data_IF_353378368227
#
_entry.id   IF_353378368227
#
_cell.length_a   1.000
_cell.length_b   1.000
_cell.length_c   1.000
_cell.angle_alpha   90.00
_cell.angle_beta   90.00
_cell.angle_gamma   90.00
#
_symmetry.space_group_name_H-M   'P 1'
#
loop_
_entity.id
_entity.type
_entity.pdbx_description
1 polymer ?
#
# COMPACT_ATOMS: atom_id res chain seq x y z
N UNK A 1 20.13 -4.14 1.16
CA UNK A 1 18.46 -4.05 1.02
C UNK A 1 18.25 -2.31 0.65
N UNK A 2 18.06 -2.45 -0.16
CA UNK A 2 17.72 -1.00 -0.44
C UNK A 2 16.00 -0.74 -0.21
N UNK A 3 15.18 0.41 0.20
CA UNK A 3 13.97 0.08 0.71
C UNK A 3 13.22 2.18 0.11
N UNK A 4 12.57 2.08 -0.37
CA UNK A 4 11.97 3.29 -0.86
C UNK A 4 10.61 3.45 -0.09
N UNK A 5 10.64 4.48 0.50
CA UNK A 5 9.43 4.92 1.32
C UNK A 5 9.12 5.80 0.34
N UNK A 6 7.58 5.64 0.36
CA UNK A 6 6.39 6.39 -0.52
C UNK A 6 5.75 7.00 0.76
N UNK A 7 4.96 8.29 0.85
CA UNK A 7 4.42 8.85 1.45
C UNK A 7 3.08 9.68 0.28
N UNK A 8 2.02 9.70 0.83
CA UNK A 8 0.96 10.18 -0.54
C UNK A 8 0.25 10.82 0.91
N UNK A 9 0.02 12.40 -0.17
CA UNK A 9 -1.33 12.91 1.21
C UNK A 9 -2.47 13.22 0.10
N UNK A 10 -4.01 12.21 0.95
CA UNK A 10 -4.58 11.87 -0.13
C UNK A 10 -5.92 13.09 0.97
N UNK A 11 -6.96 13.50 0.04
CA UNK A 11 -7.99 14.25 0.39
C UNK A 11 -8.88 13.36 1.62
N UNK A 12 -9.39 13.71 2.61
CA UNK A 12 -9.98 13.68 3.30
C UNK A 12 -11.04 12.58 2.66
N UNK A 13 -11.67 11.15 2.87
CA UNK A 13 -13.05 10.48 2.26
C UNK A 13 -12.15 9.54 1.32
N UNK A 14 -11.24 9.52 0.78
CA UNK A 14 -10.73 9.25 -0.69
C UNK A 14 -10.07 8.08 -0.23
N UNK A 15 -9.49 7.69 0.92
CA UNK A 15 -8.96 6.61 1.06
C UNK A 15 -9.51 4.59 1.05
N UNK A 16 -10.75 4.94 1.34
CA UNK A 16 -10.96 3.16 0.66
C UNK A 16 -10.48 3.02 -1.26
N UNK A 17 -10.45 4.24 -2.20
CA UNK A 17 -9.99 4.71 -2.97
C UNK A 17 -8.40 3.61 -3.07
N UNK A 18 -7.91 4.62 -2.79
CA UNK A 18 -6.54 4.11 -2.85
C UNK A 18 -5.94 2.86 -2.50
N UNK A 19 -6.46 2.55 -1.53
CA UNK A 19 -6.34 0.99 -1.14
C UNK A 19 -7.03 0.15 -2.13
N UNK A 20 -7.78 0.18 -2.59
CA UNK A 20 -8.01 -0.59 -3.75
C UNK A 20 -7.34 -0.54 -5.09
N UNK A 21 -6.85 0.60 -5.25
CA UNK A 21 -5.79 1.05 -6.40
C UNK A 21 -4.80 0.21 -5.94
N UNK A 22 -4.17 0.31 -4.82
CA UNK A 22 -2.86 -0.78 -4.04
C UNK A 22 -3.10 -1.95 -4.62
N UNK A 23 -4.36 -2.91 -4.08
CA UNK A 23 -4.49 -4.16 -3.94
C UNK A 23 -4.60 -4.36 -5.60
N UNK A 24 -5.63 -3.92 -6.64
CA UNK A 24 -5.94 -3.93 -7.98
C UNK A 24 -5.38 -3.84 -8.68
N UNK A 25 -4.29 -2.73 -8.67
CA UNK A 25 -2.91 -2.32 -9.69
C UNK A 25 -1.92 -2.44 -9.30
N UNK A 26 -1.65 -2.06 -8.62
CA UNK A 26 0.11 -1.64 -7.90
C UNK A 26 0.54 -2.62 -7.39
N UNK A 27 0.47 -4.16 -6.81
CA UNK A 27 1.09 -5.01 -6.01
C UNK A 27 0.87 -6.14 -7.85
N UNK A 28 0.25 -5.69 -8.80
CA UNK A 28 0.70 -6.70 -10.17
C UNK A 28 1.75 -5.82 -10.94
N UNK A 29 2.05 -4.36 -10.66
CA UNK A 29 3.02 -3.53 -11.20
C UNK A 29 4.09 -3.98 -10.62
N UNK A 30 4.54 -3.96 -9.08
CA UNK A 30 5.55 -4.20 -8.35
C UNK A 30 6.40 -5.82 -8.68
N UNK A 31 4.97 -6.56 -9.08
CA UNK A 31 5.55 -7.82 -9.50
C UNK A 31 6.31 -8.17 -10.25
N UNK A 32 5.46 -7.33 -11.61
CA UNK A 32 6.37 -7.14 -12.91
C UNK A 32 7.96 -6.63 -13.05
N UNK A 33 7.94 -5.88 -12.13
CA UNK A 33 9.37 -5.18 -11.63
C UNK A 33 10.60 -5.83 -10.74
N UNK A 34 9.78 -7.12 -10.34
CA UNK A 34 10.59 -7.67 -9.22
C UNK A 34 10.49 -6.80 -7.56
N UNK A 35 9.76 -5.73 -7.77
CA UNK A 35 9.76 -5.35 -6.27
C UNK A 35 9.05 -5.90 -5.48
N UNK A 36 9.36 -6.25 -4.21
CA UNK A 36 7.98 -6.66 -3.22
C UNK A 36 7.45 -5.33 -2.33
N UNK A 37 6.87 -5.13 -2.38
CA UNK A 37 6.18 -4.59 -1.40
C UNK A 37 6.22 -5.01 0.05
N UNK A 38 6.74 -4.35 1.05
CA UNK A 38 6.55 -4.39 2.37
C UNK A 38 5.41 -4.20 3.38
N UNK A 39 4.62 -3.32 2.85
CA UNK A 39 3.77 -2.89 3.57
C UNK A 39 3.12 -1.77 3.14
N UNK A 40 1.64 -1.30 3.75
CA UNK A 40 1.15 0.00 3.40
C UNK A 40 0.49 0.30 4.42
N UNK A 41 0.85 1.31 4.99
CA UNK A 41 0.43 1.99 6.65
C UNK A 41 -0.42 2.96 5.92
N UNK A 42 -1.71 3.73 6.60
CA UNK A 42 -2.70 4.60 6.93
C UNK A 42 -2.35 5.34 7.97
N UNK A 43 -2.12 6.38 8.50
CA UNK A 43 -1.84 7.26 10.19
C UNK A 43 -3.69 7.51 10.33
N UNK A 44 -4.43 7.15 9.94
CA UNK A 44 -5.92 6.96 10.31
C UNK A 44 -5.73 6.66 11.81
N UNK A 45 -6.33 6.66 12.83
CA UNK A 45 -6.38 5.79 14.35
C UNK A 45 -7.45 4.97 14.25
N UNK A 46 -7.92 4.88 13.08
CA UNK A 46 -9.12 3.87 12.99
C UNK A 46 -9.40 2.50 12.00
N UNK A 47 -8.05 2.91 11.78
CA UNK A 47 -7.99 1.14 10.50
C UNK A 47 -6.54 0.32 11.11
N UNK A 48 -6.89 -0.58 11.43
CA UNK A 48 -5.53 -1.54 11.78
C UNK A 48 -5.41 -1.91 10.74
N UNK A 49 -3.98 -2.27 10.43
CA UNK A 49 -3.49 -3.69 9.42
C UNK A 49 -4.13 -4.39 8.77
N UNK A 50 -3.81 -4.53 7.77
CA UNK A 50 -3.88 -5.88 6.66
C UNK A 50 -2.44 -5.60 6.33
N UNK A 51 -1.94 -6.56 7.14
CA UNK A 51 -0.39 -7.41 6.81
C UNK A 51 -0.79 -8.05 5.51
N UNK A 52 0.10 -7.74 4.41
CA UNK A 52 -0.25 -9.18 3.69
C UNK A 52 0.52 -10.50 4.03
N UNK A 53 -0.07 -11.26 4.64
CA UNK A 53 0.50 -12.40 5.08
C UNK A 53 1.19 -12.93 4.03
N UNK A 54 2.55 -12.52 4.37
CA UNK A 54 3.64 -13.24 3.47
C UNK A 54 3.44 -14.95 4.40
N UNK A 55 2.91 -15.50 3.10
CA UNK A 55 3.44 -17.33 3.02
C UNK A 55 4.57 -17.25 2.03
#
# INVERSE_FOLDING_TARGET
>A
MIYELRIYHVIPGRMPDINKRFNDVTMGLFKKYGMQMIGTHSNLPYLTESLPRCA
#
